data_IF_888164777674
#
_entry.id   IF_888164777674
#
_cell.length_a   1.000
_cell.length_b   1.000
_cell.length_c   1.000
_cell.angle_alpha   90.00
_cell.angle_beta   90.00
_cell.angle_gamma   90.00
#
_symmetry.space_group_name_H-M   'P 1'
#
loop_
_entity.id
_entity.type
_entity.pdbx_description
1 polymer ?
#
# COMPACT_ATOMS: atom_id res chain seq x y z
N UNK A 1 -39.63 -14.84 13.27
CA UNK A 1 -38.95 -13.28 13.28
C UNK A 1 -38.50 -12.92 14.83
N UNK A 2 -37.14 -12.24 14.59
CA UNK A 2 -36.68 -12.39 15.83
C UNK A 2 -37.49 -11.40 16.65
N UNK A 3 -38.75 -10.29 16.25
CA UNK A 3 -39.22 -9.78 17.14
C UNK A 3 -40.41 -10.41 17.42
N UNK A 4 -40.57 -11.46 17.31
CA UNK A 4 -42.20 -11.90 17.95
C UNK A 4 -41.55 -13.12 18.52
N UNK A 5 -42.47 -13.52 19.65
CA UNK A 5 -42.42 -15.02 19.86
C UNK A 5 -42.70 -16.24 18.91
N UNK A 6 -41.92 -17.17 18.93
CA UNK A 6 -42.35 -18.75 18.37
C UNK A 6 -43.88 -18.73 18.37
N UNK A 7 -44.65 -19.27 17.43
CA UNK A 7 -45.64 -19.72 18.15
C UNK A 7 -45.60 -21.10 18.76
N UNK A 8 -46.80 -21.50 18.94
CA UNK A 8 -46.26 -22.83 20.29
C UNK A 8 -46.20 -24.50 18.85
N UNK A 9 -44.46 -24.58 19.36
CA UNK A 9 -44.39 -26.17 18.93
C UNK A 9 -43.20 -25.40 18.29
N UNK A 10 -43.43 -24.10 17.47
CA UNK A 10 -42.01 -23.44 16.74
C UNK A 10 -40.74 -23.24 17.81
N UNK A 11 -39.53 -23.86 17.18
CA UNK A 11 -37.96 -23.10 18.14
C UNK A 11 -37.22 -22.32 17.17
N UNK A 12 -36.46 -21.31 17.65
CA UNK A 12 -35.95 -20.41 17.17
C UNK A 12 -34.65 -20.30 17.95
N UNK A 13 -33.31 -20.52 16.78
CA UNK A 13 -32.35 -21.12 17.40
C UNK A 13 -31.27 -19.99 16.46
N UNK A 14 -30.65 -19.62 17.46
CA UNK A 14 -29.39 -17.70 16.51
C UNK A 14 -28.16 -18.76 17.04
N UNK A 15 -27.45 -18.58 16.07
CA UNK A 15 -25.97 -18.44 15.94
C UNK A 15 -25.83 -17.58 15.31
N UNK A 16 -24.54 -17.05 16.58
CA UNK A 16 -23.69 -15.90 16.65
C UNK A 16 -22.19 -16.30 16.00
N UNK A 17 -21.94 -15.75 14.96
CA UNK A 17 -20.47 -16.41 14.48
C UNK A 17 -19.45 -14.86 14.27
N UNK A 18 -18.82 -14.86 15.16
CA UNK A 18 -17.70 -14.00 15.82
C UNK A 18 -16.31 -13.69 14.35
N UNK A 19 -16.21 -14.75 14.09
CA UNK A 19 -15.02 -14.94 13.26
C UNK A 19 -14.07 -13.46 12.93
N UNK A 20 -13.68 -13.49 14.45
CA UNK A 20 -12.57 -12.27 14.98
C UNK A 20 -13.48 -11.02 15.07
N UNK A 21 -14.34 -10.98 15.14
CA UNK A 21 -15.34 -9.51 14.68
C UNK A 21 -14.71 -8.19 16.11
N UNK A 22 -14.96 -9.44 17.03
CA UNK A 22 -15.53 -9.10 18.46
C UNK A 22 -13.55 -8.57 18.74
N UNK A 23 -12.52 -8.98 18.20
CA UNK A 23 -10.92 -8.18 18.49
C UNK A 23 -10.83 -7.50 17.55
N UNK A 24 -11.74 -7.54 16.35
CA UNK A 24 -11.15 -6.38 15.36
C UNK A 24 -12.34 -5.07 15.87
N UNK A 25 -13.33 -5.31 16.88
CA UNK A 25 -13.62 -4.10 17.32
C UNK A 25 -13.58 -3.48 18.64
N UNK A 26 -12.22 -4.34 19.23
CA UNK A 26 -11.53 -3.24 20.50
C UNK A 26 -9.98 -2.73 19.79
N UNK A 27 -9.89 -2.77 18.63
CA UNK A 27 -9.03 -2.33 18.01
C UNK A 27 -8.94 -1.25 17.76
N UNK A 28 -8.87 -0.05 17.98
CA UNK A 28 -9.04 1.35 17.69
C UNK A 28 -8.94 1.30 16.11
N UNK A 29 -7.85 1.65 15.74
CA UNK A 29 -6.94 1.29 14.10
C UNK A 29 -7.68 0.92 13.20
N UNK A 30 -8.48 -0.33 13.52
CA UNK A 30 -9.13 -1.10 12.90
C UNK A 30 -10.58 -1.22 12.48
N UNK A 31 -11.11 -0.96 13.97
CA UNK A 31 -12.75 -1.68 13.74
C UNK A 31 -13.53 -0.80 12.88
N UNK A 32 -12.98 0.32 12.58
CA UNK A 32 -14.03 1.07 11.89
C UNK A 32 -14.43 -0.07 10.60
N UNK A 33 -13.42 -0.34 10.13
CA UNK A 33 -14.03 -1.70 9.03
C UNK A 33 -15.36 -1.99 9.02
N UNK A 34 -15.24 -2.58 9.72
CA UNK A 34 -16.91 -3.26 10.53
C UNK A 34 -18.20 -2.76 9.75
N UNK A 35 -17.98 -0.93 9.66
CA UNK A 35 -18.91 0.01 8.83
C UNK A 35 -19.47 -0.93 7.46
N UNK A 36 -18.27 -1.59 6.72
CA UNK A 36 -18.42 -1.64 5.76
C UNK A 36 -19.05 -2.63 4.75
N UNK A 37 -20.61 -2.09 4.17
CA UNK A 37 -21.46 -1.80 3.33
C UNK A 37 -21.33 -3.05 2.15
N UNK A 38 -20.17 -3.56 1.59
CA UNK A 38 -19.58 -4.37 1.18
C UNK A 38 -20.34 -4.06 -0.74
N UNK A 39 -19.86 -2.57 -0.77
CA UNK A 39 -20.12 -1.82 -1.91
C UNK A 39 -19.45 -1.77 -3.39
N UNK A 40 -18.14 -2.02 -2.98
CA UNK A 40 -17.38 -2.63 -4.10
C UNK A 40 -16.66 -1.39 -4.16
N UNK A 41 -17.14 -0.18 -4.30
CA UNK A 41 -16.39 1.26 -4.52
C UNK A 41 -14.91 1.56 -4.14
N UNK A 42 -14.84 0.90 -2.99
CA UNK A 42 -13.13 0.65 -3.13
C UNK A 42 -12.19 -0.27 -3.91
N UNK A 43 -12.85 -1.32 -4.60
CA UNK A 43 -12.11 -2.36 -5.52
C UNK A 43 -11.84 -1.69 -7.00
N UNK A 44 -13.03 -0.70 -6.86
CA UNK A 44 -13.06 -0.03 -8.54
C UNK A 44 -12.51 0.85 -8.74
N UNK A 45 -12.50 1.71 -7.66
CA UNK A 45 -10.81 2.90 -7.84
C UNK A 45 -10.03 2.72 -7.32
N UNK A 46 -9.56 1.56 -6.55
CA UNK A 46 -8.09 0.66 -6.82
C UNK A 46 -7.24 0.49 -7.75
N UNK A 47 -5.87 1.61 -8.37
CA UNK A 47 -5.15 1.37 -9.09
C UNK A 47 -4.45 -0.43 -9.18
N UNK A 48 -3.90 -0.66 -7.72
CA UNK A 48 -3.34 -2.12 -7.87
C UNK A 48 -4.81 -2.82 -8.35
N UNK A 49 -5.90 -3.07 -7.39
CA UNK A 49 -7.23 -4.01 -8.05
C UNK A 49 -7.05 -4.29 -9.38
N UNK A 50 -6.95 -2.97 -10.57
CA UNK A 50 -6.83 -2.82 -11.69
C UNK A 50 -6.58 -3.54 -12.28
N UNK A 51 -5.28 -3.61 -11.90
CA UNK A 51 -3.93 -3.95 -12.64
C UNK A 51 -3.83 -5.33 -12.38
N UNK A 52 -3.83 -6.36 -10.86
CA UNK A 52 -3.41 -7.44 -10.55
C UNK A 52 -5.00 -8.45 -10.71
N UNK A 53 -5.93 -7.86 -10.37
CA UNK A 53 -7.39 -8.56 -10.63
C UNK A 53 -7.32 -8.90 -8.77
N UNK A 54 -8.71 -10.04 -8.56
CA UNK A 54 -8.67 -9.84 -6.96
C UNK A 54 -8.35 -11.39 -6.87
N UNK A 55 -7.96 -12.21 -7.58
CA UNK A 55 -6.88 -13.65 -7.56
C UNK A 55 -5.72 -13.21 -7.27
N UNK A 56 -5.25 -11.50 -7.13
CA UNK A 56 -3.77 -11.67 -6.88
C UNK A 56 -3.88 -11.45 -5.23
N UNK A 57 -5.11 -11.07 -4.36
CA UNK A 57 -5.06 -11.00 -3.00
C UNK A 57 -4.82 -11.90 -2.35
N UNK A 58 -4.94 -13.57 -2.75
CA UNK A 58 -4.86 -14.63 -2.05
C UNK A 58 -6.42 -14.39 -1.07
N UNK A 59 -6.81 -14.10 -1.02
CA UNK A 59 -8.46 -14.09 0.03
C UNK A 59 -9.53 -13.42 -0.52
N UNK A 60 -10.92 -13.95 -0.18
CA UNK A 60 -11.89 -14.39 -0.42
C UNK A 60 -12.63 -13.26 -0.91
N UNK A 61 -12.21 -11.76 -0.17
CA UNK A 61 -12.57 -10.16 -0.32
C UNK A 61 -11.30 -10.03 -0.72
N UNK A 62 -11.23 -9.56 -1.98
CA UNK A 62 -10.25 -8.90 -2.50
C UNK A 62 -10.03 -7.51 -2.09
N UNK A 63 -8.91 -6.34 -3.00
CA UNK A 63 -9.28 -4.92 -2.87
C UNK A 63 -8.86 -4.38 -1.41
N UNK A 64 -8.74 -2.98 -1.34
CA UNK A 64 -8.48 -2.58 0.20
C UNK A 64 -9.39 -2.76 0.97
N UNK A 65 -10.26 -3.70 1.28
CA UNK A 65 -10.77 -4.03 2.10
C UNK A 65 -10.33 -5.30 2.85
N UNK A 66 -10.22 -6.02 1.52
CA UNK A 66 -9.47 -7.55 1.81
C UNK A 66 -8.05 -7.86 2.46
N UNK A 67 -7.26 -6.42 2.09
CA UNK A 67 -6.39 -6.12 3.06
C UNK A 67 -6.63 -6.25 4.45
N UNK A 68 -7.24 -5.59 4.57
CA UNK A 68 -7.79 -5.13 6.39
C UNK A 68 -8.28 -6.42 6.76
N UNK A 69 -8.86 -7.18 6.48
CA UNK A 69 -9.99 -8.47 6.67
C UNK A 69 -8.32 -9.62 6.99
N UNK A 70 -7.63 -9.47 5.71
CA UNK A 70 -6.83 -10.56 5.77
C UNK A 70 -5.46 -10.19 6.64
N UNK A 71 -4.76 -8.98 7.12
CA UNK A 71 -4.10 -9.23 8.22
C UNK A 71 -5.01 -9.34 9.45
N UNK A 72 -6.25 -8.93 9.71
CA UNK A 72 -6.60 -9.51 10.97
C UNK A 72 -6.93 -10.80 11.07
N UNK A 73 -6.58 -11.73 9.76
CA UNK A 73 -6.76 -13.36 10.16
C UNK A 73 -5.60 -13.56 10.12
N UNK A 74 -4.47 -13.24 9.52
CA UNK A 74 -2.94 -13.80 9.35
C UNK A 74 -2.33 -12.70 8.61
N UNK A 75 -1.70 -12.03 9.77
CA UNK A 75 -0.61 -11.00 9.30
C UNK A 75 0.09 -11.72 8.50
N UNK A 76 1.06 -12.79 9.10
CA UNK A 76 2.52 -12.97 8.41
C UNK A 76 1.65 -13.71 6.58
N UNK A 77 0.60 -14.30 6.37
CA UNK A 77 -0.17 -14.59 5.10
C UNK A 77 -0.24 -13.42 4.25
N UNK A 78 -0.52 -12.69 4.94
CA UNK A 78 -1.17 -11.43 3.89
C UNK A 78 -0.27 -10.22 4.21
N UNK A 79 0.62 -9.86 4.41
CA UNK A 79 2.03 -8.71 4.82
C UNK A 79 2.36 -8.40 3.30
N UNK A 80 2.38 -9.34 2.35
CA UNK A 80 2.19 -8.84 0.82
C UNK A 80 1.46 -7.84 0.29
N UNK A 81 0.41 -8.09 0.67
CA UNK A 81 -1.08 -7.24 0.07
C UNK A 81 -0.60 -6.00 0.53
N UNK A 82 -0.06 -5.75 2.24
CA UNK A 82 0.06 -4.11 2.48
C UNK A 82 1.05 -3.50 2.08
N UNK A 83 1.89 -4.09 1.93
CA UNK A 83 3.41 -3.74 1.12
C UNK A 83 2.98 -3.56 -0.41
N UNK A 84 2.14 -4.47 -1.26
CA UNK A 84 1.41 -4.11 -2.68
C UNK A 84 0.50 -2.61 -2.59
N UNK A 85 0.26 -1.99 -1.50
CA UNK A 85 -0.81 -1.17 -1.90
C UNK A 85 0.07 0.20 -1.93
N UNK A 86 -0.06 1.02 -2.71
CA UNK A 86 0.43 2.21 -3.27
C UNK A 86 0.20 3.20 -2.25
N UNK A 87 -0.46 3.40 -1.22
CA UNK A 87 -1.32 4.29 -0.71
C UNK A 87 -2.04 5.39 -0.85
N UNK A 88 -2.50 5.63 -1.94
CA UNK A 88 -3.28 6.64 -2.75
C UNK A 88 -4.44 7.13 -2.00
N UNK A 89 -4.58 6.61 -1.24
CA UNK A 89 -6.20 6.89 -0.55
C UNK A 89 -7.05 7.01 -1.34
N UNK A 90 -7.46 6.54 -2.24
CA UNK A 90 -8.55 6.67 -3.27
C UNK A 90 -9.59 5.70 -2.94
N UNK A 91 -9.66 5.10 -1.86
CA UNK A 91 -10.08 3.57 -1.28
C UNK A 91 -11.09 4.61 -0.38
N UNK A 92 -10.53 5.00 0.80
CA UNK A 92 -10.93 5.57 1.85
C UNK A 92 -12.31 6.96 0.87
N UNK A 93 -11.53 8.00 -0.11
CA UNK A 93 -12.36 8.92 -0.63
C UNK A 93 -13.26 8.75 -0.90
N UNK A 94 -14.10 7.44 -1.58
CA UNK A 94 -14.63 6.96 -2.45
C UNK A 94 -15.72 6.11 -1.86
N UNK A 95 -15.07 5.65 -0.51
CA UNK A 95 -16.19 4.76 0.78
C UNK A 95 -17.17 5.33 0.74
N UNK A 96 -18.72 4.99 1.02
CA UNK A 96 -20.13 5.48 1.29
C UNK A 96 -20.29 5.66 2.61
N UNK A 97 -19.71 4.44 3.48
CA UNK A 97 -19.70 4.75 4.93
C UNK A 97 -18.55 5.31 5.96
N UNK A 98 -17.76 6.02 4.69
CA UNK A 98 -16.65 6.57 5.89
C UNK A 98 -14.99 5.96 6.23
N UNK A 99 -15.25 4.92 5.99
CA UNK A 99 -14.26 4.08 6.23
C UNK A 99 -13.16 4.68 5.59
N UNK A 100 -11.95 4.97 6.93
CA UNK A 100 -10.92 5.22 6.22
C UNK A 100 -9.35 4.19 6.08
N UNK A 101 -10.14 3.20 5.26
CA UNK A 101 -9.60 1.96 4.45
C UNK A 101 -7.83 2.41 4.07
N UNK A 102 -7.44 3.27 3.21
CA UNK A 102 -5.81 3.72 3.59
C UNK A 102 -5.55 3.99 4.78
N UNK A 103 -5.57 4.57 5.46
CA UNK A 103 -5.03 4.95 6.79
C UNK A 103 -4.96 3.35 7.34
N UNK A 104 -5.72 2.55 8.05
CA UNK A 104 -5.98 1.28 8.06
C UNK A 104 -4.88 1.12 7.71
N UNK A 105 -4.32 0.65 6.57
CA UNK A 105 -3.90 -0.32 5.77
C UNK A 105 -2.13 0.62 6.00
N UNK A 106 -2.18 1.58 6.48
CA UNK A 106 -0.90 2.41 6.83
C UNK A 106 -0.60 2.15 8.19
N UNK A 107 -1.19 1.53 8.83
CA UNK A 107 -1.44 1.27 10.51
C UNK A 107 -0.97 0.38 10.59
N UNK A 108 -1.66 -1.10 9.32
CA UNK A 108 -0.76 -2.05 9.44
C UNK A 108 0.57 -2.46 9.28
N UNK A 109 1.01 -1.42 8.08
CA UNK A 109 2.38 -1.05 8.02
C UNK A 109 3.51 -0.93 8.90
N UNK A 110 3.08 -0.11 10.17
CA UNK A 110 3.35 0.34 11.40
C UNK A 110 3.06 -0.86 12.16
N UNK A 111 2.22 -1.49 12.47
CA UNK A 111 2.21 -2.27 13.14
C UNK A 111 2.94 -3.87 12.94
N UNK A 112 3.27 -4.20 11.50
CA UNK A 112 4.02 -5.08 11.04
C UNK A 112 5.53 -4.61 11.15
N UNK A 113 6.46 -3.82 11.02
CA UNK A 113 7.36 -3.03 11.83
C UNK A 113 7.65 -3.44 12.88
N UNK A 114 6.38 -2.65 13.39
CA UNK A 114 6.88 -3.33 14.98
C UNK A 114 7.36 -4.50 15.30
N UNK A 115 5.87 -5.73 15.15
CA UNK A 115 6.20 -6.96 15.16
C UNK A 115 7.01 -7.66 14.38
N UNK A 116 8.03 -7.01 14.06
CA UNK A 116 9.19 -7.64 13.11
C UNK A 116 8.34 -8.35 11.90
N UNK A 117 7.48 -8.40 11.83
CA UNK A 117 7.17 -9.09 10.11
C UNK A 117 7.21 -8.83 8.88
N UNK A 118 7.98 -7.36 8.70
CA UNK A 118 8.54 -7.15 7.45
C UNK A 118 10.38 -7.98 7.37
N UNK A 119 10.51 -7.84 6.31
CA UNK A 119 11.48 -8.33 5.58
C UNK A 119 12.67 -7.74 6.32
N UNK A 120 13.93 -8.42 7.33
CA UNK A 120 15.24 -7.85 7.75
C UNK A 120 15.79 -6.89 5.93
N UNK A 121 15.74 -7.69 5.19
CA UNK A 121 16.41 -7.22 4.40
C UNK A 121 16.37 -5.72 3.41
N UNK A 122 15.10 -5.32 3.43
CA UNK A 122 14.14 -4.58 3.08
C UNK A 122 14.46 -3.12 4.69
N UNK A 123 14.08 -3.88 5.61
CA UNK A 123 14.41 -3.27 6.70
C UNK A 123 15.80 -1.89 6.61
N UNK A 124 16.99 -2.83 6.49
CA UNK A 124 18.48 -2.66 6.14
C UNK A 124 18.55 -1.49 4.87
N UNK A 125 18.08 -1.84 3.68
CA UNK A 125 17.61 -1.28 2.73
C UNK A 125 17.43 0.57 2.90
N UNK A 126 16.29 0.36 3.82
CA UNK A 126 14.96 1.49 4.28
C UNK A 126 16.37 2.37 5.07
N UNK A 127 16.68 1.93 6.27
CA UNK A 127 17.69 2.39 6.47
C UNK A 127 18.85 3.27 6.31
N UNK A 128 19.54 2.52 5.26
CA UNK A 128 20.51 2.76 4.55
C UNK A 128 20.17 4.22 3.66
N UNK A 129 19.32 4.05 3.25
CA UNK A 129 18.26 4.87 2.61
C UNK A 129 18.00 6.29 2.86
N UNK A 130 17.50 5.92 4.42
CA UNK A 130 17.28 7.18 5.49
C UNK A 130 18.94 8.13 5.92
N UNK A 131 19.49 7.17 5.90
CA UNK A 131 21.03 7.79 5.93
C UNK A 131 21.97 8.83 4.93
N UNK A 132 21.20 7.98 3.65
CA UNK A 132 21.90 8.74 2.67
C UNK A 132 21.22 10.05 2.29
N UNK A 133 19.88 10.02 2.68
CA UNK A 133 19.06 11.29 2.46
C UNK A 133 19.24 12.22 3.63
N UNK A 134 19.03 11.79 4.54
CA UNK A 134 19.39 13.07 5.69
C UNK A 134 20.86 13.80 5.53
N UNK A 135 21.62 13.01 4.83
CA UNK A 135 22.75 13.55 4.16
C UNK A 135 22.66 14.63 3.16
N UNK A 136 22.43 15.71 2.95
CA UNK A 136 22.51 16.65 1.70
C UNK A 136 23.82 16.53 0.86
N UNK A 137 24.73 16.65 1.58
CA UNK A 137 26.14 16.53 0.97
C UNK A 137 26.34 14.86 0.16
N UNK A 138 26.25 13.53 0.73
CA UNK A 138 26.07 12.52 0.94
C UNK A 138 25.37 12.41 -0.37
N UNK A 139 24.13 12.61 -0.51
CA UNK A 139 22.91 12.82 -1.34
C UNK A 139 23.11 13.09 -2.91
N UNK A 140 23.68 14.12 -2.85
CA UNK A 140 24.10 15.16 -3.75
C UNK A 140 25.39 14.47 -4.39
N UNK A 141 26.09 14.24 -3.86
CA UNK A 141 27.69 13.20 -4.27
C UNK A 141 27.23 11.93 -4.99
N UNK A 142 26.00 11.46 -4.28
CA UNK A 142 25.40 10.37 -5.22
C UNK A 142 25.24 10.62 -6.59
N UNK A 143 24.32 11.43 -6.43
CA UNK A 143 23.30 11.83 -7.89
C UNK A 143 24.33 12.11 -8.82
N UNK A 144 25.46 12.82 -8.70
CA UNK A 144 26.57 13.69 -9.39
C UNK A 144 27.28 11.79 -10.00
N UNK A 145 27.50 11.03 -8.96
CA UNK A 145 28.67 9.76 -9.76
C UNK A 145 27.77 8.73 -10.18
N UNK A 146 26.55 8.69 -9.95
CA UNK A 146 25.98 7.59 -10.82
C UNK A 146 25.55 7.87 -12.32
N UNK A 147 25.84 8.76 -12.79
CA UNK A 147 25.46 9.00 -14.40
C UNK A 147 27.17 8.47 -14.72
N UNK A 148 28.04 8.43 -14.09
CA UNK A 148 29.39 7.89 -14.50
C UNK A 148 29.39 6.60 -14.41
N UNK A 149 28.71 5.72 -13.41
CA UNK A 149 28.69 4.52 -13.50
C UNK A 149 27.89 3.75 -14.36
N UNK A 150 29.20 2.60 -15.08
CA UNK A 150 28.64 1.78 -16.14
C UNK A 150 27.67 1.22 -16.20
N UNK A 151 26.67 1.52 -17.14
CA UNK A 151 25.81 0.52 -17.44
C UNK A 151 25.51 -0.92 -16.76
N UNK A 152 26.45 -1.74 -17.45
CA UNK A 152 26.33 -2.93 -17.23
C UNK A 152 26.43 -3.21 -15.53
N UNK A 153 27.04 -2.50 -14.47
CA UNK A 153 26.83 -2.33 -13.19
C UNK A 153 25.55 -2.35 -12.53
N UNK A 154 24.85 -1.80 -12.82
CA UNK A 154 23.64 -1.55 -12.67
C UNK A 154 22.37 -2.45 -13.12
N UNK A 155 22.73 -2.27 -14.52
CA UNK A 155 21.69 -3.37 -15.48
C UNK A 155 22.49 -4.74 -15.85
N UNK A 156 22.29 -5.88 -14.25
CA UNK A 156 22.80 -6.71 -14.66
C UNK A 156 21.64 -7.83 -14.12
N UNK A 157 22.16 -8.85 -14.57
CA UNK A 157 21.04 -10.24 -14.33
C UNK A 157 20.96 -10.31 -12.37
N UNK A 158 21.68 -9.77 -11.65
CA UNK A 158 21.85 -9.80 -10.28
C UNK A 158 21.42 -9.21 -9.85
N UNK A 159 20.60 -7.37 -10.38
CA UNK A 159 20.06 -6.86 -9.54
C UNK A 159 18.70 -7.32 -9.90
N UNK A 160 18.04 -7.20 -8.70
CA UNK A 160 16.30 -7.52 -9.21
C UNK A 160 15.35 -7.12 -9.81
N UNK A 161 15.85 -5.50 -9.38
CA UNK A 161 15.57 -4.52 -10.48
C UNK A 161 15.05 -4.79 -11.87
N UNK A 162 15.87 -5.45 -12.38
CA UNK A 162 16.38 -6.00 -13.67
C UNK A 162 15.69 -6.95 -14.36
N UNK A 163 15.04 -7.38 -13.07
CA UNK A 163 14.41 -9.33 -13.25
C UNK A 163 12.82 -8.54 -14.02
N UNK A 164 12.98 -8.27 -15.44
CA UNK A 164 11.75 -7.84 -16.01
C UNK A 164 11.23 -6.60 -16.75
N UNK A 165 12.58 -5.42 -15.99
CA UNK A 165 12.28 -4.23 -16.68
C UNK A 165 13.90 -3.94 -16.49
N UNK A 166 14.27 -2.63 -17.22
CA UNK A 166 15.33 -2.61 -17.71
C UNK A 166 15.71 -1.04 -16.88
N UNK A 167 16.40 -0.82 -16.42
CA UNK A 167 16.95 0.45 -15.56
C UNK A 167 16.91 1.55 -16.49
N UNK A 168 16.24 2.99 -16.00
CA UNK A 168 16.25 3.74 -17.32
C UNK A 168 17.88 4.50 -17.01
N UNK A 169 18.19 5.16 -18.15
CA UNK A 169 19.10 6.12 -18.14
C UNK A 169 19.32 7.18 -17.58
N UNK A 170 20.23 7.42 -16.90
CA UNK A 170 20.69 8.41 -15.60
C UNK A 170 21.41 9.93 -16.17
N UNK A 171 20.40 10.73 -16.39
CA UNK A 171 20.62 12.14 -16.73
C UNK A 171 22.36 12.88 -16.03
N UNK A 172 23.03 13.00 -17.06
CA UNK A 172 24.04 13.62 -16.72
C UNK A 172 24.37 15.22 -15.82
N UNK A 173 23.35 15.37 -15.67
CA UNK A 173 22.78 16.87 -15.02
C UNK A 173 21.57 16.98 -14.53
N UNK A 174 21.43 17.20 -13.15
CA UNK A 174 20.20 17.22 -12.12
C UNK A 174 19.31 18.54 -12.84
N UNK A 175 18.11 18.20 -12.15
CA UNK A 175 17.04 19.19 -12.75
C UNK A 175 17.68 20.40 -11.64
N UNK A 176 18.05 20.74 -10.79
CA UNK A 176 18.29 21.84 -10.09
C UNK A 176 19.71 22.72 -11.11
N UNK A 177 20.22 21.55 -11.60
CA UNK A 177 20.92 22.58 -12.37
C UNK A 177 20.74 23.22 -13.71
N UNK A 178 19.73 22.28 -14.43
CA UNK A 178 18.93 22.76 -15.77
C UNK A 178 17.89 23.78 -15.00
N UNK A 179 17.62 24.11 -13.71
CA UNK A 179 16.59 24.96 -13.22
C UNK A 179 17.15 25.93 -13.42
N UNK A 180 18.23 26.17 -12.51
CA UNK A 180 18.99 27.26 -12.38
C UNK A 180 19.75 27.81 -13.25
N UNK A 181 20.06 27.17 -14.63
CA UNK A 181 20.27 27.81 -15.83
C UNK A 181 19.21 28.05 -16.89
N UNK A 182 18.30 28.13 -16.80
CA UNK A 182 17.18 28.63 -17.54
C UNK A 182 16.81 27.44 -18.22
N UNK A 183 17.46 26.15 -18.64
CA UNK A 183 17.23 25.15 -19.99
C UNK A 183 16.25 24.25 -19.50
N UNK A 184 15.35 24.52 -18.45
CA UNK A 184 13.76 23.94 -18.54
C UNK A 184 12.94 24.50 -19.17
N UNK A 185 12.34 24.39 -20.30
CA UNK A 185 10.95 25.08 -21.09
C UNK A 185 10.15 25.00 -19.64
N UNK A 186 9.81 25.87 -19.19
CA UNK A 186 8.53 26.78 -18.92
C UNK A 186 7.03 26.74 -20.09
N UNK A 187 6.66 25.51 -19.79
CA UNK A 187 5.39 25.76 -20.75
C UNK A 187 4.93 27.37 -21.03
N UNK A 188 5.06 28.10 -21.78
CA UNK A 188 4.19 29.55 -21.71
C UNK A 188 2.87 29.31 -22.60
N UNK A 189 2.01 29.39 -20.97
CA UNK A 189 0.69 29.31 -20.95
C UNK A 189 0.40 30.21 -22.53
N UNK A 190 -0.15 29.45 -23.22
CA UNK A 190 -0.67 30.58 -24.77
C UNK A 190 -1.84 30.40 -24.00
N UNK A 191 -2.22 32.13 -23.67
CA UNK A 191 -3.56 32.49 -23.39
C UNK A 191 -4.33 32.26 -24.67
N UNK A 192 -5.31 30.81 -24.23
CA UNK A 192 -6.50 31.62 -24.90
C UNK A 192 -7.49 32.54 -24.53
#
# INVERSE_FOLDING_TARGET
>A
SLYRRPEPGKQIHVVIVDNGRTESLRNEAHRNMLKCLRCGACMNTCPVYRRSGGYSYSYFIPGPLGINLGMLRSPERYAGNVSGCSLCYSCSNVCPARIDLGEQIYAWRQEMDADGVADTRKKLAVEGMDVVMRHKTLFYTGLKLIPWVPRFVYNNRFNPWCAGREMPHFARRSFNELWKEGKIATEKKEKR
#
